data_IF_588685224773
#
_entry.id   IF_588685224773
#
_cell.length_a   1.000
_cell.length_b   1.000
_cell.length_c   1.000
_cell.angle_alpha   90.00
_cell.angle_beta   90.00
_cell.angle_gamma   90.00
#
_symmetry.space_group_name_H-M   'P 1'
#
loop_
_entity.id
_entity.type
_entity.pdbx_description
1 polymer ?
#
# COMPACT_ATOMS: atom_id res chain seq x y z
N UNK A 1 12.03 -36.74 -14.81
CA UNK A 1 11.46 -36.29 -15.65
C UNK A 1 10.07 -36.25 -15.19
N UNK A 2 9.42 -34.88 -14.36
CA UNK A 2 7.85 -35.29 -13.74
C UNK A 2 6.75 -35.23 -14.74
N UNK A 3 5.79 -35.45 -14.39
CA UNK A 3 4.59 -35.27 -15.29
C UNK A 3 4.36 -34.23 -15.52
N UNK A 4 4.41 -33.08 -14.86
CA UNK A 4 4.27 -31.65 -15.03
C UNK A 4 5.65 -31.04 -16.04
N UNK A 5 6.93 -32.25 -16.01
CA UNK A 5 7.87 -31.31 -16.43
C UNK A 5 7.84 -31.95 -18.29
N UNK A 6 7.04 -33.15 -18.61
CA UNK A 6 6.06 -33.15 -19.68
C UNK A 6 5.58 -32.54 -20.63
N UNK A 7 4.48 -32.08 -19.82
CA UNK A 7 3.12 -31.78 -20.18
C UNK A 7 4.01 -29.64 -20.82
N UNK A 8 5.04 -29.63 -20.08
CA UNK A 8 5.77 -28.22 -20.50
C UNK A 8 6.44 -28.60 -21.50
N UNK A 9 7.15 -29.38 -21.60
CA UNK A 9 8.14 -29.90 -22.94
C UNK A 9 6.62 -29.47 -24.08
N UNK A 10 5.57 -30.68 -24.31
CA UNK A 10 4.49 -30.71 -25.11
C UNK A 10 4.26 -29.51 -25.51
N UNK A 11 3.81 -28.63 -24.24
CA UNK A 11 3.00 -27.21 -24.31
C UNK A 11 4.23 -26.23 -25.36
N UNK A 12 5.29 -26.22 -25.56
CA UNK A 12 6.10 -25.54 -26.08
C UNK A 12 6.62 -26.13 -27.14
N UNK A 13 5.90 -27.20 -27.61
CA UNK A 13 5.72 -27.79 -29.58
C UNK A 13 4.57 -27.40 -30.64
N UNK A 14 3.18 -26.85 -29.08
CA UNK A 14 2.17 -26.83 -29.69
C UNK A 14 2.70 -24.95 -30.45
N UNK A 15 1.14 -24.87 -31.43
CA UNK A 15 1.15 -23.90 -31.63
C UNK A 15 0.47 -22.90 -30.93
N UNK A 16 0.25 -21.23 -30.87
CA UNK A 16 -0.16 -20.47 -30.06
C UNK A 16 -1.63 -20.61 -30.14
N UNK A 17 -1.87 -21.07 -30.98
CA UNK A 17 -3.84 -21.00 -31.21
C UNK A 17 -3.98 -22.92 -30.39
N UNK A 18 -2.86 -23.68 -30.64
CA UNK A 18 -3.51 -24.45 -29.22
C UNK A 18 -3.02 -24.42 -27.81
N UNK A 19 -1.92 -23.61 -28.23
CA UNK A 19 -1.57 -23.50 -26.59
C UNK A 19 -3.22 -22.87 -25.82
N UNK A 20 -3.51 -21.66 -26.43
CA UNK A 20 -4.71 -21.07 -26.14
C UNK A 20 -5.66 -22.11 -25.53
N UNK A 21 -6.04 -22.71 -26.30
CA UNK A 21 -7.14 -24.02 -26.54
C UNK A 21 -7.05 -25.14 -25.28
N UNK A 22 -5.59 -24.78 -24.76
CA UNK A 22 -5.55 -26.22 -23.54
C UNK A 22 -6.00 -24.42 -22.35
N UNK A 23 -5.17 -23.74 -22.46
CA UNK A 23 -5.23 -22.45 -21.45
C UNK A 23 -6.45 -22.33 -21.21
N UNK A 24 -8.14 -22.20 -22.06
CA UNK A 24 -9.09 -22.05 -21.92
C UNK A 24 -9.57 -23.94 -21.05
N UNK A 25 -9.11 -24.77 -21.53
CA UNK A 25 -9.35 -25.75 -20.86
C UNK A 25 -8.92 -25.43 -19.54
N UNK A 26 -7.58 -25.66 -18.90
CA UNK A 26 -7.11 -25.37 -17.75
C UNK A 26 -8.34 -24.58 -16.77
N UNK A 27 -8.87 -23.22 -17.25
CA UNK A 27 -9.24 -22.50 -16.72
C UNK A 27 -10.26 -23.25 -16.49
N UNK A 28 -11.00 -23.60 -17.02
CA UNK A 28 -12.27 -24.76 -16.35
C UNK A 28 -12.22 -25.37 -15.48
N UNK A 29 -11.09 -26.09 -14.97
CA UNK A 29 -10.16 -26.76 -13.96
C UNK A 29 -10.15 -26.34 -12.68
N UNK A 30 -9.86 -24.72 -12.51
CA UNK A 30 -9.39 -24.10 -11.50
C UNK A 30 -10.70 -23.36 -11.23
N UNK A 31 -11.37 -23.47 -12.05
CA UNK A 31 -12.77 -22.73 -11.44
C UNK A 31 -12.22 -20.92 -11.68
N UNK A 32 -13.76 -20.39 -11.60
CA UNK A 32 -13.72 -18.90 -11.65
C UNK A 32 -13.59 -17.99 -10.33
N UNK A 33 -12.64 -17.01 -10.91
CA UNK A 33 -12.04 -16.25 -9.17
C UNK A 33 -13.11 -15.32 -8.77
N UNK A 34 -12.99 -15.22 -7.89
CA UNK A 34 -14.55 -14.65 -7.00
C UNK A 34 -14.92 -13.21 -7.45
N UNK A 35 -14.02 -13.03 -8.47
CA UNK A 35 -14.49 -11.13 -8.44
C UNK A 35 -14.82 -11.64 -9.97
N UNK A 36 -14.65 -12.41 -11.05
CA UNK A 36 -15.09 -13.14 -12.11
C UNK A 36 -16.27 -13.75 -12.12
N UNK A 37 -16.79 -14.28 -11.06
CA UNK A 37 -18.17 -14.76 -10.24
C UNK A 37 -19.00 -13.54 -10.07
N UNK A 38 -18.65 -12.31 -9.33
CA UNK A 38 -19.16 -11.30 -9.05
C UNK A 38 -19.69 -10.32 -10.09
N UNK A 39 -18.70 -9.86 -10.92
CA UNK A 39 -19.09 -9.46 -11.99
C UNK A 39 -19.48 -9.98 -13.43
N UNK A 40 -19.79 -11.41 -13.47
CA UNK A 40 -20.09 -12.07 -14.45
C UNK A 40 -19.53 -11.88 -15.71
N UNK A 41 -17.64 -11.39 -15.36
CA UNK A 41 -17.21 -11.67 -16.86
C UNK A 41 -15.88 -12.58 -16.66
N UNK A 42 -15.08 -13.02 -17.21
CA UNK A 42 -13.52 -13.57 -17.41
C UNK A 42 -12.92 -12.63 -17.20
N UNK A 43 -11.65 -13.06 -16.67
CA UNK A 43 -10.30 -12.52 -15.96
C UNK A 43 -9.97 -11.64 -17.48
N UNK A 44 -10.14 -12.10 -18.77
CA UNK A 44 -9.59 -11.20 -19.66
C UNK A 44 -10.66 -9.52 -20.15
N UNK A 45 -11.33 -10.07 -20.02
CA UNK A 45 -12.68 -8.84 -19.75
C UNK A 45 -12.53 -7.82 -19.12
N UNK A 46 -12.34 -8.41 -17.83
CA UNK A 46 -11.94 -7.38 -16.18
C UNK A 46 -10.28 -7.06 -16.70
N UNK A 47 -10.03 -7.45 -16.70
CA UNK A 47 -8.26 -6.80 -17.20
C UNK A 47 -8.15 -5.69 -18.13
N UNK A 48 -8.97 -5.95 -19.36
CA UNK A 48 -9.25 -4.77 -20.66
C UNK A 48 -9.89 -3.48 -20.43
N UNK A 49 -10.88 -4.34 -19.66
CA UNK A 49 -11.85 -2.74 -19.18
C UNK A 49 -10.81 -2.25 -17.63
N UNK A 50 -9.94 -2.55 -17.19
CA UNK A 50 -9.15 -1.91 -16.38
C UNK A 50 -7.77 -1.36 -17.27
N UNK A 51 -7.42 -2.35 -18.45
CA UNK A 51 -6.50 -1.40 -19.17
C UNK A 51 -7.13 0.15 -20.13
N UNK A 52 -8.27 -0.06 -19.79
CA UNK A 52 -9.41 0.98 -20.76
C UNK A 52 -9.37 2.21 -19.68
N UNK A 53 -9.34 2.00 -18.43
CA UNK A 53 -9.94 3.04 -17.20
C UNK A 53 -8.76 4.23 -17.26
N UNK A 54 -9.50 5.33 -16.88
CA UNK A 54 -8.93 6.19 -16.87
C UNK A 54 -7.55 6.61 -15.76
N UNK A 55 -6.71 7.16 -15.63
CA UNK A 55 -5.85 7.27 -14.91
C UNK A 55 -6.00 7.47 -13.37
N UNK A 56 -7.37 8.16 -13.04
CA UNK A 56 -7.79 8.36 -11.20
C UNK A 56 -8.05 7.28 -11.14
N UNK A 57 -8.64 6.25 -12.10
CA UNK A 57 -9.17 4.65 -11.41
C UNK A 57 -8.01 3.79 -11.06
N UNK A 58 -7.08 3.93 -12.87
CA UNK A 58 -6.03 3.23 -12.46
C UNK A 58 -5.03 3.96 -10.79
N UNK A 59 -4.72 4.83 -10.44
CA UNK A 59 -4.04 5.32 -9.36
C UNK A 59 -5.01 4.38 -8.14
N UNK A 60 -5.91 4.43 -8.18
CA UNK A 60 -6.61 3.72 -6.92
C UNK A 60 -6.48 2.48 -6.75
N UNK A 61 -6.50 1.80 -8.18
CA UNK A 61 -6.08 0.36 -8.23
C UNK A 61 -4.94 -0.08 -8.33
N UNK A 62 -3.78 1.08 -8.28
CA UNK A 62 -2.25 0.99 -7.52
C UNK A 62 -2.30 0.57 -6.43
N UNK A 63 -2.82 1.44 -5.73
CA UNK A 63 -3.04 0.92 -3.67
C UNK A 63 -3.21 -0.05 -3.60
N UNK A 64 -4.36 -0.90 -4.12
CA UNK A 64 -4.68 -2.04 -3.81
C UNK A 64 -3.84 -3.11 -4.76
N UNK A 65 -3.13 -2.82 -5.49
CA UNK A 65 -2.05 -3.92 -5.82
C UNK A 65 -0.78 -3.84 -4.78
N UNK A 66 -0.52 -2.50 -4.27
CA UNK A 66 0.52 -2.93 -3.33
C UNK A 66 0.14 -3.42 -2.54
N UNK A 67 -1.36 -3.28 -1.51
CA UNK A 67 -1.56 -4.31 -0.49
C UNK A 67 -1.73 -6.11 -0.75
N UNK A 68 -2.12 -6.02 -2.13
CA UNK A 68 -2.34 -7.48 -2.67
C UNK A 68 -0.71 -7.65 -2.98
N UNK A 69 0.04 -7.08 -3.67
CA UNK A 69 1.90 -7.61 -3.63
C UNK A 69 2.07 -7.38 -2.22
N UNK A 70 1.68 -6.80 -1.03
CA UNK A 70 2.19 -7.19 0.15
C UNK A 70 2.03 -8.25 0.79
N UNK A 71 1.04 -9.00 0.34
CA UNK A 71 0.61 -10.38 1.25
C UNK A 71 1.21 -11.30 0.12
N UNK A 72 1.20 -11.41 -0.56
CA UNK A 72 1.88 -12.01 -2.03
C UNK A 72 2.95 -12.06 -2.16
N UNK A 73 4.42 -10.91 -1.67
CA UNK A 73 5.59 -11.56 -2.03
C UNK A 73 6.24 -11.56 -0.45
N UNK A 74 5.72 -10.62 0.61
CA UNK A 74 6.44 -10.81 1.71
C UNK A 74 5.40 -11.39 2.85
N UNK A 75 4.19 -11.09 3.09
CA UNK A 75 4.04 -12.19 4.14
C UNK A 75 3.52 -14.05 3.86
N UNK A 76 3.05 -14.55 2.63
CA UNK A 76 3.37 -15.95 2.17
C UNK A 76 4.69 -16.35 1.78
N UNK A 77 5.42 -15.35 1.50
CA UNK A 77 7.04 -15.73 0.90
C UNK A 77 7.64 -16.36 1.98
N UNK A 78 7.79 -15.47 3.67
CA UNK A 78 8.20 -16.09 4.70
C UNK A 78 7.87 -16.79 5.36
N UNK A 79 6.57 -17.12 5.28
CA UNK A 79 5.96 -18.33 5.91
C UNK A 79 5.86 -18.59 7.51
N UNK A 80 6.30 -17.49 7.94
CA UNK A 80 6.68 -17.30 9.51
C UNK A 80 5.36 -16.71 10.23
N UNK A 81 4.24 -15.47 9.65
CA UNK A 81 3.81 -14.72 9.82
C UNK A 81 2.15 -15.55 9.39
N UNK A 82 1.38 -15.80 10.54
CA UNK A 82 -0.12 -15.81 10.40
C UNK A 82 -0.73 -14.56 10.24
N UNK A 83 -1.38 -14.82 8.78
CA UNK A 83 -2.25 -13.65 8.75
C UNK A 83 -3.90 -13.99 9.35
N UNK A 84 -4.36 -12.89 10.55
CA UNK A 84 -5.26 -13.36 11.67
C UNK A 84 -6.26 -12.68 10.61
N UNK A 85 -5.85 -11.31 10.29
CA UNK A 85 -7.11 -10.30 9.32
C UNK A 85 -6.41 -10.04 7.82
N UNK A 86 -7.47 -9.94 7.14
CA UNK A 86 -6.91 -9.36 5.56
C UNK A 86 -8.65 -7.78 5.75
N UNK A 87 -7.99 -6.84 6.70
CA UNK A 87 -9.10 -5.98 6.88
C UNK A 87 -9.29 -5.54 5.40
N UNK A 88 -10.43 -5.98 4.95
CA UNK A 88 -10.65 -5.40 3.36
C UNK A 88 -11.21 -4.10 4.05
N UNK A 89 -11.90 -3.80 3.49
CA UNK A 89 -13.27 -2.39 3.36
C UNK A 89 -13.62 -1.79 4.66
N UNK A 90 -13.43 -2.46 5.55
CA UNK A 90 -14.73 -2.62 6.83
C UNK A 90 -13.52 -1.79 7.89
N UNK A 91 -12.32 -1.58 8.24
CA UNK A 91 -11.54 -0.84 9.22
C UNK A 91 -10.45 0.07 8.22
N UNK A 92 -10.87 1.26 9.04
CA UNK A 92 -10.31 2.40 8.48
C UNK A 92 -8.42 2.48 8.92
N UNK A 93 -8.21 1.64 9.68
CA UNK A 93 -7.13 1.60 10.45
C UNK A 93 -5.40 1.06 10.02
N UNK A 94 -5.69 -0.20 9.70
CA UNK A 94 -4.63 -0.83 8.95
C UNK A 94 -5.32 -1.50 8.40
N UNK A 95 -4.08 -2.33 7.11
CA UNK A 95 -5.09 -3.36 6.20
C UNK A 95 -4.55 -4.69 6.47
N UNK A 96 -3.74 -4.94 7.22
CA UNK A 96 -3.39 -6.37 7.96
C UNK A 96 -3.14 -6.55 9.37
N UNK A 97 -3.84 -7.39 9.84
CA UNK A 97 -3.27 -8.18 11.58
C UNK A 97 -2.88 -9.38 11.05
N UNK A 98 -1.42 -9.07 11.76
CA UNK A 98 -0.80 -10.40 11.25
C UNK A 98 -0.03 -11.02 12.77
N UNK A 99 -0.05 -12.02 12.91
CA UNK A 99 1.18 -12.88 14.21
C UNK A 99 2.04 -12.85 13.94
N UNK A 100 3.09 -12.02 14.40
CA UNK A 100 4.42 -12.78 14.54
C UNK A 100 5.26 -13.32 15.82
N UNK A 101 5.87 -14.41 15.78
CA UNK A 101 6.00 -15.03 17.69
C UNK A 101 4.78 -15.28 18.39
N UNK A 102 4.40 -14.40 19.68
CA UNK A 102 3.46 -14.18 20.30
C UNK A 102 2.67 -13.33 20.37
N UNK A 103 2.66 -12.14 19.35
CA UNK A 103 2.10 -10.65 19.29
C UNK A 103 1.64 -10.59 18.12
N UNK A 104 0.40 -9.39 18.03
CA UNK A 104 -0.27 -8.93 17.12
C UNK A 104 0.44 -7.72 16.28
N UNK A 105 0.66 -7.85 15.52
CA UNK A 105 0.94 -6.42 14.68
C UNK A 105 0.00 -6.02 13.81
N UNK A 106 -0.80 -4.65 13.22
CA UNK A 106 -1.54 -4.32 12.35
C UNK A 106 -0.59 -3.08 11.82
N UNK A 107 -0.85 -3.50 10.72
CA UNK A 107 0.29 -2.92 9.28
C UNK A 107 -0.74 -1.93 8.45
N UNK A 108 -0.17 -1.37 8.24
CA UNK A 108 -0.58 -0.33 7.07
C UNK A 108 0.11 -0.45 5.74
N UNK A 109 0.01 -1.03 4.58
CA UNK A 109 0.62 -0.72 3.50
C UNK A 109 0.25 0.54 2.40
N UNK A 110 0.86 1.26 2.01
CA UNK A 110 1.00 2.61 1.24
C UNK A 110 1.69 2.15 0.28
N UNK A 111 1.94 2.77 -0.67
CA UNK A 111 2.36 3.21 -2.55
C UNK A 111 2.70 4.54 -1.91
N UNK A 112 4.11 4.68 -2.70
CA UNK A 112 5.17 5.71 -2.46
C UNK A 112 4.46 6.89 -3.50
N UNK A 113 4.36 7.90 -3.09
CA UNK A 113 3.71 9.12 -4.27
C UNK A 113 4.73 9.39 -5.40
N UNK A 114 3.36 9.50 -6.23
CA UNK A 114 4.20 9.73 -7.93
C UNK A 114 3.44 11.15 -7.86
N UNK A 115 4.32 12.15 -9.00
CA UNK A 115 3.53 13.33 -9.04
C UNK A 115 3.65 13.38 -11.24
N UNK A 116 3.22 13.82 -11.92
CA UNK A 116 3.05 12.94 -13.27
C UNK A 116 4.05 12.29 -13.58
N UNK A 117 4.17 10.89 -13.02
CA UNK A 117 4.11 9.30 -13.71
C UNK A 117 6.06 9.60 -13.07
N UNK A 118 6.44 10.08 -12.27
CA UNK A 118 7.61 10.11 -11.68
C UNK A 118 7.65 9.74 -10.10
N UNK A 119 8.54 9.40 -9.22
CA UNK A 119 8.33 9.26 -7.74
C UNK A 119 8.78 10.79 -7.37
N UNK A 120 8.22 10.87 -6.77
CA UNK A 120 7.32 12.53 -5.81
C UNK A 120 9.01 12.40 -4.79
N UNK A 121 9.83 13.04 -5.07
CA UNK A 121 10.83 13.52 -4.44
C UNK A 121 10.49 14.67 -3.30
N UNK A 122 10.78 14.64 -2.42
CA UNK A 122 10.90 15.81 -1.37
C UNK A 122 12.25 16.68 -1.46
N UNK A 123 12.12 17.80 -0.64
CA UNK A 123 13.19 18.79 -0.72
C UNK A 123 14.66 18.79 -0.74
N UNK A 124 14.28 17.47 0.46
CA UNK A 124 15.54 17.29 0.66
C UNK A 124 16.53 15.64 0.80
N UNK A 125 15.55 15.21 -1.00
CA UNK A 125 16.20 14.64 -1.61
C UNK A 125 15.38 12.68 -0.93
N UNK A 126 14.06 12.43 -0.05
CA UNK A 126 13.61 11.82 0.52
C UNK A 126 12.83 11.52 -0.37
N UNK A 127 12.13 10.48 -0.46
CA UNK A 127 10.93 10.30 -1.43
C UNK A 127 9.40 10.23 -0.60
N UNK A 128 8.42 10.38 -1.20
CA UNK A 128 7.59 10.88 -0.34
C UNK A 128 6.40 9.98 -0.40
N UNK A 129 5.78 9.31 0.53
CA UNK A 129 4.76 8.68 1.02
C UNK A 129 3.42 9.33 1.64
N UNK A 130 1.94 9.33 1.24
CA UNK A 130 0.34 10.13 1.49
C UNK A 130 0.35 8.74 2.92
N UNK A 131 0.02 9.59 3.82
CA UNK A 131 -0.42 8.85 5.27
C UNK A 131 -1.34 9.27 5.63
N UNK A 132 -2.73 8.82 4.74
CA UNK A 132 -4.17 9.35 4.52
C UNK A 132 -4.64 8.43 4.73
N UNK A 133 -6.06 8.35 5.00
CA UNK A 133 -6.95 7.92 4.55
C UNK A 133 -7.64 8.45 3.42
N UNK A 134 -7.68 7.43 2.04
CA UNK A 134 -8.20 7.31 1.24
C UNK A 134 -10.09 7.54 0.88
N UNK A 135 -10.74 6.84 1.79
CA UNK A 135 -12.11 6.50 1.84
C UNK A 135 -12.90 7.56 2.54
N UNK A 136 -13.88 8.06 2.05
CA UNK A 136 -15.06 8.90 2.52
C UNK A 136 -15.11 10.10 3.50
N UNK A 137 -13.68 10.56 4.06
CA UNK A 137 -12.98 11.68 4.69
C UNK A 137 -13.81 12.77 4.07
N UNK A 138 -15.27 13.35 4.11
CA UNK A 138 -15.57 14.94 3.87
C UNK A 138 -15.45 15.60 5.24
N UNK A 139 -14.87 16.29 5.85
CA UNK A 139 -15.71 17.15 6.70
C UNK A 139 -16.08 18.58 6.11
N UNK A 140 -17.08 18.34 6.18
CA UNK A 140 -18.04 19.59 5.91
C UNK A 140 -17.63 20.48 7.33
N UNK A 141 -17.27 21.95 7.00
CA UNK A 141 -16.26 23.32 7.90
C UNK A 141 -18.21 23.52 7.31
N UNK A 142 -18.92 23.97 8.21
CA UNK A 142 -19.99 25.01 8.01
C UNK A 142 -19.41 26.08 8.42
N UNK A 143 -18.58 27.38 7.40
CA UNK A 143 -18.40 28.73 8.38
C UNK A 143 -19.53 29.56 8.45
N UNK A 144 -19.88 30.10 9.84
CA UNK A 144 -20.85 30.63 10.00
C UNK A 144 -20.49 32.30 9.32
N UNK A 145 -21.35 33.08 8.37
CA UNK A 145 -20.66 34.00 7.90
C UNK A 145 -21.01 35.11 8.52
N UNK A 146 -19.91 35.86 8.95
CA UNK A 146 -20.58 37.20 9.64
C UNK A 146 -21.65 38.20 8.72
N UNK A 147 -22.65 38.91 9.20
CA UNK A 147 -23.32 39.33 8.60
C UNK A 147 -23.43 39.81 7.12
N UNK A 148 -24.04 38.72 6.42
CA UNK A 148 -24.26 39.32 4.86
C UNK A 148 -23.84 38.22 3.68
N UNK A 149 -23.04 37.10 4.14
CA UNK A 149 -22.39 36.73 3.19
C UNK A 149 -22.79 35.18 2.97
N UNK A 150 -23.23 34.08 1.70
CA UNK A 150 -23.45 32.86 1.75
C UNK A 150 -23.04 31.97 2.51
N UNK A 151 -23.41 30.97 3.38
CA UNK A 151 -22.73 30.31 3.38
C UNK A 151 -21.53 29.12 2.44
N UNK A 152 -20.35 28.98 2.92
CA UNK A 152 -19.81 28.14 1.97
C UNK A 152 -19.69 27.30 2.67
N UNK A 153 -19.91 26.10 1.81
CA UNK A 153 -19.62 24.35 2.19
C UNK A 153 -17.99 24.23 1.95
N UNK A 154 -17.22 24.38 2.66
CA UNK A 154 -15.77 23.76 2.92
C UNK A 154 -16.14 22.34 3.23
N UNK A 155 -15.43 21.57 1.73
CA UNK A 155 -15.42 19.90 2.02
C UNK A 155 -13.85 19.79 2.49
N UNK A 156 -13.22 19.61 3.00
CA UNK A 156 -11.96 19.37 3.43
C UNK A 156 -11.79 17.49 3.74
N UNK A 157 -10.95 17.38 2.70
CA UNK A 157 -10.51 15.63 3.07
C UNK A 157 -9.35 15.29 4.06
N UNK A 158 -9.86 15.30 4.82
CA UNK A 158 -8.98 14.82 6.07
C UNK A 158 -9.24 13.86 7.22
N UNK A 159 -9.45 13.05 7.08
CA UNK A 159 -8.77 11.90 7.96
C UNK A 159 -7.36 11.17 8.52
N UNK A 160 -6.48 12.00 8.68
CA UNK A 160 -5.04 11.92 9.53
C UNK A 160 -5.57 10.58 9.76
N UNK A 161 -4.21 9.33 10.29
CA UNK A 161 -4.30 8.38 11.21
C UNK A 161 -3.28 9.32 12.66
N UNK A 162 -4.12 8.61 13.20
CA UNK A 162 -3.30 8.74 14.89
C UNK A 162 -2.37 7.55 15.46
N UNK A 163 -1.44 8.27 15.73
CA UNK A 163 -0.61 7.26 16.78
C UNK A 163 -1.48 5.61 17.28
N UNK A 164 -1.06 4.81 16.49
CA UNK A 164 -1.43 3.58 17.73
C UNK A 164 -2.83 2.82 17.09
N UNK A 165 -2.84 3.40 15.81
CA UNK A 165 -3.96 2.65 14.80
C UNK A 165 -3.77 1.88 14.09
N UNK A 166 -2.45 1.55 14.00
CA UNK A 166 -1.30 0.65 13.21
C UNK A 166 0.03 0.82 13.82
N UNK A 167 0.82 -0.35 13.71
CA UNK A 167 1.84 -0.35 14.43
C UNK A 167 3.00 -0.33 13.54
N UNK A 168 2.80 -0.77 12.34
CA UNK A 168 4.11 -0.43 10.83
C UNK A 168 3.60 0.02 10.18
N UNK A 169 4.65 0.43 9.11
CA UNK A 169 3.94 1.00 7.77
C UNK A 169 4.91 0.35 6.54
N UNK A 170 4.33 -0.18 5.76
CA UNK A 170 4.65 -0.48 4.70
C UNK A 170 5.00 -0.03 3.33
N UNK A 171 5.76 0.80 3.00
CA UNK A 171 5.72 1.40 1.53
C UNK A 171 6.14 0.98 0.62
N UNK A 172 5.51 0.48 -0.40
CA UNK A 172 6.04 -0.23 -1.99
C UNK A 172 6.27 0.91 -2.71
N UNK A 173 7.64 0.66 -2.73
CA UNK A 173 8.50 1.32 -3.42
C UNK A 173 8.57 1.10 -5.19
N UNK A 174 7.50 0.30 -5.80
CA UNK A 174 7.19 0.36 -6.90
C UNK A 174 7.12 1.99 -7.86
N UNK A 175 6.75 3.12 -7.41
CA UNK A 175 6.72 4.16 -8.68
C UNK A 175 8.47 4.19 -8.71
N UNK A 176 9.13 3.86 -7.81
CA UNK A 176 10.74 4.48 -8.07
C UNK A 176 11.91 3.16 -8.56
N UNK A 177 10.93 2.13 -8.17
CA UNK A 177 11.95 1.11 -8.64
C UNK A 177 11.13 -0.12 -9.94
N UNK A 178 10.30 0.25 -10.33
CA UNK A 178 9.36 -0.65 -11.18
C UNK A 178 9.07 -1.94 -10.54
N UNK A 179 9.55 -2.39 -9.18
CA UNK A 179 9.22 -3.48 -8.64
C UNK A 179 8.17 -3.65 -7.79
N UNK A 180 7.03 -4.35 -7.65
CA UNK A 180 5.97 -4.68 -6.63
C UNK A 180 6.25 -5.31 -5.27
N UNK A 181 7.35 -6.03 -5.49
CA UNK A 181 7.87 -6.76 -4.11
C UNK A 181 9.12 -5.64 -3.45
N UNK A 182 9.02 -4.90 -4.14
CA UNK A 182 10.24 -3.51 -2.87
C UNK A 182 9.08 -2.99 -2.41
N UNK A 183 9.97 -2.68 -0.86
CA UNK A 183 9.24 -1.76 0.37
C UNK A 183 9.90 -1.69 0.68
N UNK A 184 9.42 -0.20 2.02
CA UNK A 184 10.26 0.69 2.63
C UNK A 184 9.19 0.56 3.36
N UNK A 185 9.77 -0.02 4.92
CA UNK A 185 8.84 -0.27 6.41
C UNK A 185 9.90 0.78 7.10
N UNK A 186 8.83 1.18 8.38
CA UNK A 186 9.42 1.57 9.88
C UNK A 186 8.12 1.68 10.49
N UNK A 187 8.77 1.84 11.74
CA UNK A 187 7.46 1.83 13.09
C UNK A 187 6.33 3.17 13.35
N UNK A 188 5.28 2.77 12.97
CA UNK A 188 4.13 3.75 12.73
C UNK A 188 4.48 4.87 14.25
N UNK A 189 5.31 4.72 15.30
CA UNK A 189 4.76 5.59 16.29
C UNK A 189 6.13 6.37 16.00
N UNK A 190 7.65 6.06 14.86
CA UNK A 190 8.42 7.08 14.30
C UNK A 190 8.13 7.80 13.85
N UNK A 191 6.72 7.91 12.75
CA UNK A 191 6.25 9.00 11.92
C UNK A 191 6.15 10.35 12.41
N UNK A 192 6.59 11.10 11.82
CA UNK A 192 6.55 12.52 11.88
C UNK A 192 4.88 12.93 12.74
N UNK A 193 4.66 13.93 13.50
CA UNK A 193 3.59 14.21 14.06
C UNK A 193 3.22 15.66 12.99
N UNK A 194 1.42 16.03 13.10
CA UNK A 194 1.53 16.89 12.80
C UNK A 194 1.84 18.25 13.18
N UNK A 195 2.65 19.45 13.07
CA UNK A 195 2.77 20.39 13.76
C UNK A 195 2.04 20.97 14.75
N UNK A 196 0.46 21.14 14.56
CA UNK A 196 -0.38 21.38 15.33
C UNK A 196 -0.90 21.07 16.25
N UNK A 197 -1.00 19.40 16.28
CA UNK A 197 -1.63 18.25 16.28
C UNK A 197 -1.32 17.05 16.70
N UNK A 198 -0.35 16.92 17.92
CA UNK A 198 1.14 15.99 17.83
C UNK A 198 -0.04 14.54 17.97
N UNK A 199 -0.92 13.86 18.01
CA UNK A 199 -1.09 12.92 18.20
C UNK A 199 -1.66 12.52 16.86
N UNK A 200 -1.77 13.37 16.10
CA UNK A 200 -1.78 12.80 14.85
C UNK A 200 -0.73 12.81 13.60
N UNK A 201 -0.79 11.65 12.54
CA UNK A 201 0.62 11.62 11.82
C UNK A 201 0.09 12.77 10.49
N UNK A 202 1.73 13.35 10.43
CA UNK A 202 1.74 13.93 9.25
C UNK A 202 1.35 13.29 8.13
N UNK A 203 0.21 14.01 7.02
CA UNK A 203 -0.24 12.87 5.96
C UNK A 203 1.32 13.33 5.04
N UNK A 204 2.07 14.07 5.00
CA UNK A 204 3.54 13.56 3.79
C UNK A 204 4.72 13.01 5.00
N UNK A 205 5.08 11.87 4.43
CA UNK A 205 6.19 11.06 5.08
C UNK A 205 7.28 11.20 4.38
N UNK A 206 8.47 11.99 4.53
CA UNK A 206 9.63 11.46 4.22
C UNK A 206 10.12 9.28 4.29
N UNK A 207 10.15 9.09 2.88
CA UNK A 207 10.66 7.57 3.15
C UNK A 207 11.76 7.55 2.37
N UNK A 208 13.11 6.82 2.61
CA UNK A 208 14.52 6.50 2.67
C UNK A 208 14.50 5.98 0.93
N UNK A 209 15.12 6.31 0.25
CA UNK A 209 15.73 5.55 -0.57
C UNK A 209 16.32 4.33 -0.41
N UNK A 210 17.37 4.41 0.18
CA UNK A 210 17.92 3.30 0.82
C UNK A 210 17.54 3.06 2.23
N UNK A 211 18.31 1.66 2.42
CA UNK A 211 17.88 1.59 4.38
C UNK A 211 18.97 2.38 5.41
N UNK A 212 18.22 2.72 6.39
CA UNK A 212 19.34 3.27 7.19
C UNK A 212 18.08 3.08 8.77
N UNK A 213 18.51 4.04 9.99
CA UNK A 213 18.52 4.00 10.79
C UNK A 213 17.01 3.87 11.24
N UNK A 214 16.30 4.88 10.40
CA UNK A 214 14.72 5.38 10.50
C UNK A 214 13.67 4.38 9.49
N UNK A 215 14.50 3.83 8.47
CA UNK A 215 13.58 2.81 7.60
C UNK A 215 14.77 1.83 7.00
N UNK A 216 13.97 0.63 6.75
CA UNK A 216 14.28 -0.55 6.66
C UNK A 216 14.00 -1.24 5.33
N UNK A 217 14.50 -1.94 3.94
CA UNK A 217 13.75 -2.85 3.21
C UNK A 217 13.60 -3.84 3.74
N UNK A 218 13.58 -4.75 5.00
CA UNK A 218 13.50 -5.75 5.73
C UNK A 218 12.24 -6.11 6.75
N UNK A 219 11.55 -6.69 6.20
CA UNK A 219 10.26 -6.75 7.40
C UNK A 219 10.37 -7.13 8.90
N UNK A 220 11.25 -8.23 8.88
CA UNK A 220 11.75 -8.92 10.35
C UNK A 220 12.80 -7.32 10.63
N UNK A 221 13.51 -6.77 10.40
CA UNK A 221 14.44 -6.13 11.37
C UNK A 221 13.22 -4.70 11.53
N UNK A 222 12.10 -4.31 10.71
CA UNK A 222 11.15 -3.01 11.40
C UNK A 222 10.00 -4.24 12.43
N UNK A 223 10.10 -5.38 12.32
CA UNK A 223 9.32 -6.00 13.64
C UNK A 223 10.20 -6.32 15.00
N UNK A 224 11.39 -6.41 14.84
CA UNK A 224 12.57 -6.01 15.79
C UNK A 224 12.75 -5.04 16.41
N UNK A 225 12.44 -3.77 15.48
CA UNK A 225 12.68 -2.10 15.90
C UNK A 225 11.11 -2.01 16.74
N UNK A 226 9.81 -2.92 16.59
CA UNK A 226 8.88 -2.84 17.02
C UNK A 226 8.60 -3.02 18.47
N UNK A 227 9.05 -4.12 18.52
CA UNK A 227 9.58 -5.14 19.58
C UNK A 227 10.58 -4.51 20.59
N UNK A 228 11.37 -3.99 19.92
CA UNK A 228 12.31 -3.37 21.43
C UNK A 228 12.05 -2.03 22.24
N UNK A 229 10.56 -1.46 21.49
CA UNK A 229 9.93 -0.55 22.02
C UNK A 229 10.76 1.04 21.74
N UNK A 230 12.11 1.06 21.20
CA UNK A 230 12.64 2.23 21.15
C UNK A 230 12.01 3.36 21.02
N UNK A 231 11.67 4.32 21.51
CA UNK A 231 10.83 5.83 21.28
C UNK A 231 11.84 6.70 20.87
N UNK A 232 11.57 7.08 19.57
CA UNK A 232 12.30 8.08 18.76
C UNK A 232 11.24 8.49 17.52
N UNK A 233 11.86 9.30 16.72
CA UNK A 233 10.98 9.45 15.88
C UNK A 233 11.81 9.76 14.44
N UNK A 234 11.05 9.57 12.83
CA UNK A 234 12.38 9.39 11.75
C UNK A 234 12.85 10.68 11.83
N UNK A 235 14.36 11.55 11.68
CA UNK A 235 14.68 12.52 11.36
C UNK A 235 13.89 13.61 10.43
N UNK A 236 13.54 14.32 11.01
CA UNK A 236 12.93 15.68 10.53
C UNK A 236 13.77 16.43 9.61
N UNK A 237 13.47 16.63 8.21
CA UNK A 237 14.35 16.98 7.65
C UNK A 237 14.34 18.28 7.33
N UNK A 238 13.25 19.02 7.78
CA UNK A 238 13.32 20.41 8.27
C UNK A 238 14.19 21.11 9.47
N UNK A 239 14.39 20.62 10.22
CA UNK A 239 15.29 20.92 11.16
C UNK A 239 16.49 21.62 10.50
N UNK A 240 16.71 20.68 9.77
CA UNK A 240 18.31 21.28 9.39
C UNK A 240 18.68 22.76 8.76
N UNK A 241 17.24 23.21 8.36
CA UNK A 241 17.46 24.48 7.88
C UNK A 241 17.28 26.14 8.57
N UNK A 242 17.30 25.96 10.00
CA UNK A 242 17.61 27.22 10.96
C UNK A 242 19.17 27.30 11.48
N UNK A 243 19.82 26.61 10.70
CA UNK A 243 21.63 26.88 11.36
C UNK A 243 22.34 27.50 10.14
N UNK A 244 22.22 28.52 9.24
CA UNK A 244 23.07 29.07 8.34
C UNK A 244 22.35 30.91 8.80
#
# INVERSE_FOLDING_TARGET
>A
MTKTDQIKILLQELTKDQQQEIFEYLKTLFGKHPLEEKLNLDSEAILEAIYRADELILRNFRGVIAEAAFNRFILRRIGKYEVLDIVGYDSDKYDYLIRANSREIRVQVKLQRSEKGKPKILGNGMYAVEVQRTRTGKRKLTQKPEIGYKETELVIQTRPYAFGQFDLIAVCMYPSTGDWSNFMYTVSSWLLPRPNEAHLIKVIQPVAKEPNDDWTDDFETCIQWYESNLNKRIANPIAHKKSR
#
